data_IF_761472101757
#
_entry.id   IF_761472101757
#
_cell.length_a   1.000
_cell.length_b   1.000
_cell.length_c   1.000
_cell.angle_alpha   90.00
_cell.angle_beta   90.00
_cell.angle_gamma   90.00
#
_symmetry.space_group_name_H-M   'P 1'
#
loop_
_entity.id
_entity.type
_entity.pdbx_description
1 polymer ?
#
# COMPACT_ATOMS: atom_id res chain seq x y z
N UNK A 1 14.08 -57.09 -79.15
CA UNK A 1 13.84 -57.49 -78.04
C UNK A 1 14.46 -56.88 -76.88
N UNK A 2 16.73 -57.71 -76.59
CA UNK A 2 17.54 -57.46 -76.38
C UNK A 2 17.21 -56.12 -76.20
N UNK A 3 17.47 -55.24 -77.13
CA UNK A 3 18.35 -53.70 -77.66
C UNK A 3 16.84 -52.63 -76.43
N UNK A 4 15.75 -53.27 -76.49
CA UNK A 4 14.73 -52.19 -75.90
C UNK A 4 14.92 -52.02 -74.69
N UNK A 5 15.32 -53.58 -73.99
CA UNK A 5 15.77 -54.01 -72.08
C UNK A 5 17.04 -53.12 -71.98
N UNK A 6 17.90 -53.29 -73.05
CA UNK A 6 19.44 -51.99 -72.58
C UNK A 6 18.91 -50.75 -72.42
N UNK A 7 18.08 -50.22 -73.22
CA UNK A 7 17.70 -48.74 -73.18
C UNK A 7 16.86 -48.52 -72.06
N UNK A 8 16.06 -49.11 -71.66
CA UNK A 8 15.00 -49.36 -70.30
C UNK A 8 16.12 -49.22 -68.64
N UNK A 9 16.76 -50.26 -68.90
CA UNK A 9 18.01 -50.20 -68.12
C UNK A 9 19.12 -48.66 -68.22
N UNK A 10 19.45 -48.56 -68.89
CA UNK A 10 20.02 -47.01 -69.34
C UNK A 10 19.28 -45.77 -68.53
N UNK A 11 17.72 -45.80 -69.34
CA UNK A 11 17.03 -44.99 -68.54
C UNK A 11 16.90 -44.75 -66.69
N UNK A 12 16.56 -46.32 -66.34
CA UNK A 12 16.64 -46.18 -64.98
C UNK A 12 17.84 -46.71 -64.28
N UNK A 13 19.10 -46.53 -64.58
CA UNK A 13 19.94 -45.81 -63.72
C UNK A 13 20.31 -44.58 -64.11
N UNK A 14 19.95 -43.42 -65.08
CA UNK A 14 20.04 -42.46 -65.03
C UNK A 14 18.85 -41.69 -63.73
N UNK A 15 17.73 -42.02 -64.03
CA UNK A 15 16.97 -41.79 -63.11
C UNK A 15 16.78 -42.05 -61.58
N UNK A 16 17.71 -43.11 -61.35
CA UNK A 16 18.48 -43.87 -59.58
C UNK A 16 19.09 -42.65 -59.78
N UNK A 17 20.14 -42.37 -60.60
CA UNK A 17 21.43 -41.31 -60.69
C UNK A 17 20.73 -40.20 -60.41
N UNK A 18 19.66 -39.26 -60.99
CA UNK A 18 18.91 -38.38 -60.49
C UNK A 18 18.60 -37.99 -59.26
N UNK A 19 17.63 -39.49 -58.82
CA UNK A 19 16.87 -39.41 -57.59
C UNK A 19 17.60 -39.83 -56.82
N UNK A 20 18.95 -39.79 -56.70
CA UNK A 20 20.25 -40.75 -55.52
C UNK A 20 20.69 -39.23 -55.53
N UNK A 21 20.85 -38.17 -56.27
CA UNK A 21 21.39 -36.98 -56.40
C UNK A 21 20.79 -35.78 -55.47
N UNK A 22 19.12 -35.89 -56.20
CA UNK A 22 18.15 -35.15 -55.21
C UNK A 22 17.89 -35.20 -53.89
N UNK A 23 17.83 -36.59 -53.20
CA UNK A 23 17.74 -37.27 -52.11
C UNK A 23 18.83 -36.44 -51.35
N UNK A 24 20.18 -36.71 -51.74
CA UNK A 24 21.38 -35.94 -51.32
C UNK A 24 21.63 -34.32 -50.85
N UNK A 25 21.05 -34.11 -51.64
CA UNK A 25 20.40 -32.51 -51.94
C UNK A 25 19.80 -32.10 -50.56
N UNK A 26 18.65 -32.98 -50.58
CA UNK A 26 17.96 -32.71 -49.80
C UNK A 26 18.12 -32.99 -48.19
N UNK A 27 18.85 -34.05 -47.63
CA UNK A 27 19.48 -34.42 -47.00
C UNK A 27 20.94 -33.37 -46.64
N UNK A 28 21.60 -32.45 -47.38
CA UNK A 28 22.49 -31.33 -47.28
C UNK A 28 21.56 -30.48 -46.41
N UNK A 29 20.55 -29.73 -47.35
CA UNK A 29 19.79 -29.10 -47.10
C UNK A 29 19.47 -29.41 -45.44
N UNK A 30 18.77 -30.42 -45.46
CA UNK A 30 18.25 -30.92 -43.88
C UNK A 30 19.53 -30.68 -42.46
N UNK A 31 20.45 -30.74 -43.00
CA UNK A 31 21.17 -31.00 -42.25
C UNK A 31 22.07 -29.76 -41.89
N UNK A 32 22.28 -28.52 -43.00
CA UNK A 32 22.51 -27.59 -42.86
C UNK A 32 21.76 -26.63 -41.83
N UNK A 33 20.26 -27.09 -42.11
CA UNK A 33 19.05 -26.23 -41.50
C UNK A 33 18.90 -26.61 -40.06
N UNK A 34 19.48 -28.11 -39.71
CA UNK A 34 19.68 -28.33 -38.54
C UNK A 34 20.90 -27.37 -37.38
N UNK A 35 21.99 -27.45 -37.91
CA UNK A 35 22.84 -27.01 -37.79
C UNK A 35 22.84 -25.34 -37.54
N UNK A 36 21.74 -24.76 -38.31
CA UNK A 36 21.44 -23.87 -38.15
C UNK A 36 20.35 -23.34 -36.96
N UNK A 37 19.33 -23.97 -37.14
CA UNK A 37 18.67 -24.32 -35.76
C UNK A 37 19.38 -24.33 -34.42
N UNK A 38 20.22 -25.19 -34.33
CA UNK A 38 20.52 -26.01 -33.31
C UNK A 38 21.73 -24.68 -32.52
N UNK A 39 22.32 -23.62 -33.72
CA UNK A 39 23.50 -22.12 -33.54
C UNK A 39 22.59 -20.81 -33.03
N UNK A 40 20.83 -21.00 -33.35
CA UNK A 40 20.07 -19.79 -33.28
C UNK A 40 19.58 -20.48 -32.10
N UNK A 41 19.31 -21.95 -31.60
CA UNK A 41 18.68 -22.33 -29.90
C UNK A 41 19.43 -22.07 -28.79
N UNK A 42 21.34 -22.16 -29.05
CA UNK A 42 22.38 -21.65 -28.59
C UNK A 42 22.30 -20.40 -28.21
N UNK A 43 22.42 -19.85 -29.60
CA UNK A 43 22.29 -17.98 -29.28
C UNK A 43 20.91 -17.36 -28.34
N UNK A 44 19.70 -18.11 -28.49
CA UNK A 44 18.54 -17.86 -27.04
C UNK A 44 18.32 -17.96 -26.05
N UNK A 45 19.00 -18.83 -26.01
CA UNK A 45 19.41 -19.74 -24.72
C UNK A 45 20.18 -18.52 -23.97
N UNK A 46 21.46 -18.42 -24.91
CA UNK A 46 22.53 -17.42 -24.14
C UNK A 46 21.82 -15.76 -23.69
N UNK A 47 20.76 -15.35 -24.89
CA UNK A 47 20.19 -14.32 -24.76
C UNK A 47 19.26 -14.40 -23.24
N UNK A 48 18.39 -15.77 -23.34
CA UNK A 48 17.56 -15.36 -22.20
C UNK A 48 18.24 -15.70 -20.77
N UNK A 49 19.43 -16.21 -20.73
CA UNK A 49 19.96 -16.11 -19.98
C UNK A 49 20.82 -14.42 -19.42
N UNK A 50 21.22 -13.94 -20.40
CA UNK A 50 21.40 -12.61 -20.15
C UNK A 50 20.89 -11.91 -19.30
N UNK A 51 19.27 -11.75 -19.83
CA UNK A 51 18.04 -10.91 -20.33
C UNK A 51 17.33 -11.46 -18.58
N UNK A 52 17.50 -12.46 -18.13
CA UNK A 52 17.20 -13.52 -16.65
C UNK A 52 17.67 -12.65 -15.89
N UNK A 53 19.38 -12.19 -16.01
CA UNK A 53 20.59 -11.55 -14.70
C UNK A 53 20.18 -10.65 -14.90
N UNK A 54 19.97 -9.42 -16.01
CA UNK A 54 19.77 -8.32 -16.18
C UNK A 54 18.09 -8.25 -15.19
N UNK A 55 17.60 -8.53 -15.82
CA UNK A 55 15.98 -9.17 -15.35
C UNK A 55 15.87 -8.84 -12.99
N UNK A 56 17.12 -9.54 -12.83
CA UNK A 56 17.10 -10.22 -10.99
C UNK A 56 17.57 -8.81 -10.60
N UNK A 57 19.07 -8.31 -11.58
CA UNK A 57 19.99 -7.42 -11.05
C UNK A 57 18.69 -5.57 -10.78
N UNK A 58 17.89 -5.48 -11.82
CA UNK A 58 16.82 -4.65 -12.02
C UNK A 58 15.87 -4.67 -10.79
N UNK A 59 15.02 -6.35 -10.35
CA UNK A 59 14.34 -6.01 -9.42
C UNK A 59 15.62 -6.08 -7.61
N UNK A 60 16.77 -6.25 -7.67
CA UNK A 60 17.46 -5.64 -6.68
C UNK A 60 17.77 -4.16 -6.35
N UNK A 61 17.95 -3.60 -7.54
CA UNK A 61 18.20 -2.39 -7.83
C UNK A 61 16.54 -1.46 -7.23
N UNK A 62 15.54 -2.16 -7.73
CA UNK A 62 13.91 -1.88 -7.31
C UNK A 62 13.66 -1.77 -5.94
N UNK A 63 14.11 -2.78 -5.17
CA UNK A 63 14.47 -3.17 -3.80
C UNK A 63 14.74 -2.51 -3.02
N UNK A 64 16.46 -2.59 -3.14
CA UNK A 64 17.06 -1.32 -2.81
C UNK A 64 16.55 0.01 -2.89
N UNK A 65 16.31 0.40 -4.05
CA UNK A 65 15.40 1.94 -4.01
C UNK A 65 14.17 2.41 -3.21
N UNK A 66 13.67 0.85 -2.80
CA UNK A 66 12.32 1.22 -2.41
C UNK A 66 12.67 1.04 -0.98
N UNK A 67 13.80 0.40 -0.31
CA UNK A 67 14.10 0.29 1.11
C UNK A 67 14.41 1.52 1.31
N UNK A 68 15.44 2.71 0.24
CA UNK A 68 15.96 4.02 0.61
C UNK A 68 14.78 5.12 0.67
N UNK A 69 13.77 4.46 -0.08
CA UNK A 69 12.59 5.63 -0.40
C UNK A 69 11.87 5.84 1.24
N UNK A 70 11.66 4.29 1.56
CA UNK A 70 10.94 4.07 3.19
C UNK A 70 11.59 5.00 4.03
N UNK A 71 13.30 4.94 4.24
CA UNK A 71 14.13 5.64 4.75
C UNK A 71 13.83 7.13 4.91
N UNK A 72 13.69 7.47 3.84
CA UNK A 72 14.08 8.88 3.40
C UNK A 72 12.23 9.73 4.25
N UNK A 73 11.38 8.40 3.78
CA UNK A 73 9.91 9.20 4.05
C UNK A 73 9.85 8.69 5.81
N UNK A 74 10.50 8.09 6.41
CA UNK A 74 10.71 8.25 7.89
C UNK A 74 11.74 9.22 8.16
N UNK A 75 12.87 9.34 7.79
CA UNK A 75 13.31 10.47 8.28
C UNK A 75 12.79 12.07 8.10
N UNK A 76 11.71 11.96 6.80
CA UNK A 76 11.07 13.33 6.70
C UNK A 76 9.76 13.48 7.63
N UNK A 77 9.29 12.39 8.27
CA UNK A 77 8.80 12.55 9.30
C UNK A 77 9.18 12.95 10.79
N UNK A 78 10.23 11.99 10.70
CA UNK A 78 11.33 13.17 11.96
C UNK A 78 11.54 14.27 11.80
N UNK A 79 11.86 14.82 11.08
CA UNK A 79 12.47 16.07 10.59
C UNK A 79 10.72 17.05 10.87
N UNK A 80 9.55 16.58 10.48
CA UNK A 80 8.55 17.76 10.56
C UNK A 80 7.92 17.32 11.98
N UNK A 81 7.98 16.28 12.45
CA UNK A 81 7.83 16.70 13.74
C UNK A 81 8.28 17.45 14.81
N UNK A 82 9.95 17.43 14.42
CA UNK A 82 10.86 18.06 15.08
C UNK A 82 10.72 19.72 15.13
N UNK A 83 9.83 19.80 13.66
CA UNK A 83 9.91 21.08 13.27
C UNK A 83 8.27 21.70 14.17
N UNK A 84 7.57 20.99 13.78
CA UNK A 84 6.39 21.21 14.91
C UNK A 84 6.88 21.26 16.50
N UNK A 85 7.18 20.49 16.69
CA UNK A 85 7.80 20.72 18.17
C UNK A 85 8.84 22.05 18.23
N UNK A 86 9.57 22.72 17.79
CA UNK A 86 10.69 23.66 17.71
C UNK A 86 9.30 24.86 17.74
N UNK A 87 8.51 24.84 16.49
CA UNK A 87 7.96 25.78 16.39
C UNK A 87 6.22 26.15 17.93
N UNK A 88 6.28 25.09 18.55
CA UNK A 88 5.53 25.42 19.54
C UNK A 88 6.28 25.71 20.60
N UNK A 89 8.04 25.53 20.55
CA UNK A 89 8.64 26.02 21.81
C UNK A 89 8.75 27.44 21.95
N UNK A 90 8.99 28.28 20.70
CA UNK A 90 9.12 29.41 19.84
C UNK A 90 7.82 29.83 20.21
N UNK A 91 6.86 29.81 20.09
CA UNK A 91 5.43 30.07 20.56
C UNK A 91 5.43 30.42 21.91
N UNK A 92 5.64 28.91 22.50
CA UNK A 92 5.66 28.91 24.26
C UNK A 92 6.36 30.41 24.99
N UNK A 93 7.69 30.30 24.18
CA UNK A 93 8.46 31.25 24.24
C UNK A 93 8.35 32.83 24.21
N UNK A 94 7.65 32.61 22.97
CA UNK A 94 7.31 34.43 22.79
C UNK A 94 6.29 34.59 23.72
N UNK A 95 5.26 34.06 24.32
CA UNK A 95 4.32 34.01 25.01
C UNK A 95 4.71 34.67 26.57
N UNK A 96 5.51 33.77 26.69
CA UNK A 96 6.77 34.17 27.90
C UNK A 96 7.15 35.10 28.03
N UNK A 97 7.95 36.02 26.45
CA UNK A 97 8.48 36.96 26.38
C UNK A 97 7.85 38.59 26.74
N UNK A 98 6.28 38.05 25.81
CA UNK A 98 5.22 38.90 26.51
C UNK A 98 4.93 39.09 27.90
N UNK A 99 4.58 38.10 28.33
CA UNK A 99 3.87 38.19 29.89
C UNK A 99 5.22 39.17 30.49
N UNK A 100 6.78 39.07 30.81
CA UNK A 100 8.02 39.57 31.32
C UNK A 100 7.81 40.87 30.38
N UNK A 101 7.55 41.14 29.37
CA UNK A 101 6.72 42.22 29.06
C UNK A 101 6.35 42.88 29.82
N UNK A 102 5.01 42.75 29.82
CA UNK A 102 3.78 42.82 30.60
C UNK A 102 4.15 43.29 32.38
N UNK A 103 4.63 42.22 32.85
CA UNK A 103 5.26 42.56 34.32
C UNK A 103 6.35 43.51 34.80
N UNK A 104 7.24 43.95 32.87
CA UNK A 104 8.69 45.01 33.06
C UNK A 104 7.39 46.34 33.15
N UNK A 105 6.14 46.45 32.83
CA UNK A 105 5.19 47.28 32.63
C UNK A 105 4.61 47.87 33.88
N UNK A 106 4.45 46.53 34.08
CA UNK A 106 3.95 46.96 35.77
C UNK A 106 4.78 47.40 36.89
N UNK A 107 6.34 46.79 36.53
CA UNK A 107 7.38 46.97 38.04
C UNK A 107 7.53 48.25 37.52
N UNK A 108 7.68 49.08 36.16
CA UNK A 108 8.17 50.57 36.00
C UNK A 108 7.11 51.35 36.36
N UNK A 109 5.58 50.89 36.38
CA UNK A 109 4.05 52.03 36.86
C UNK A 109 4.53 51.56 38.21
N UNK A 110 4.76 50.55 39.41
CA UNK A 110 4.72 50.40 40.65
C UNK A 110 5.97 51.52 40.63
N UNK A 111 7.18 51.25 40.06
CA UNK A 111 8.56 52.17 40.04
C UNK A 111 8.38 53.22 40.38
N UNK A 112 6.82 54.38 39.61
CA UNK A 112 6.96 55.20 39.11
C UNK A 112 5.79 55.83 39.99
N UNK A 113 4.50 54.65 40.81
CA UNK A 113 3.77 55.04 41.46
C UNK A 113 4.46 55.47 42.97
N UNK A 114 5.51 54.43 43.33
CA UNK A 114 6.28 54.69 44.50
C UNK A 114 7.36 55.78 44.51
N UNK A 115 7.87 56.00 43.27
CA UNK A 115 8.72 57.33 43.36
C UNK A 115 7.84 58.68 43.14
N UNK A 116 6.35 58.77 42.63
CA UNK A 116 5.62 59.59 42.73
C UNK A 116 5.31 59.68 44.66
N UNK A 117 4.70 58.67 45.08
CA UNK A 117 4.45 58.71 46.44
C UNK A 117 5.45 58.71 47.75
N UNK A 118 6.70 58.41 47.22
CA UNK A 118 7.59 58.76 48.01
C UNK A 118 8.31 59.99 47.97
N UNK A 119 7.94 60.80 46.56
CA UNK A 119 8.00 62.72 45.98
C UNK A 119 7.03 62.82 47.20
N UNK A 120 6.03 62.73 46.90
CA UNK A 120 4.71 63.24 47.89
C UNK A 120 4.63 63.23 49.30
N UNK A 121 5.83 62.36 50.04
CA UNK A 121 6.95 62.09 51.19
C UNK A 121 7.34 62.57 51.36
N UNK A 122 7.82 63.46 51.29
CA UNK A 122 9.14 64.16 51.27
C UNK A 122 10.25 63.90 52.40
N UNK A 123 11.16 63.49 52.48
CA UNK A 123 12.47 63.17 53.30
C UNK A 123 11.68 62.57 55.20
N UNK A 124 10.62 61.74 54.87
CA UNK A 124 9.74 61.22 56.32
C UNK A 124 9.23 60.29 55.80
N UNK A 125 8.93 59.31 55.67
CA UNK A 125 8.42 58.19 55.72
C UNK A 125 8.51 57.39 57.23
N UNK A 126 6.99 57.50 57.66
CA UNK A 126 6.99 56.86 58.67
C UNK A 126 6.54 55.51 58.10
N UNK A 127 6.96 54.54 58.84
CA UNK A 127 6.93 53.38 58.46
C UNK A 127 5.61 52.27 58.88
N UNK A 128 4.77 53.16 58.89
CA UNK A 128 3.19 52.32 59.69
C UNK A 128 2.28 52.04 58.77
N UNK A 129 2.59 52.68 57.31
CA UNK A 129 1.67 52.11 56.27
C UNK A 129 2.11 50.70 55.09
N UNK A 130 3.21 50.61 55.36
CA UNK A 130 4.01 49.27 54.39
C UNK A 130 3.51 48.21 55.07
N UNK A 131 3.04 47.71 56.11
CA UNK A 131 2.28 45.97 56.68
C UNK A 131 1.08 46.22 55.87
N UNK A 132 0.41 47.52 55.68
CA UNK A 132 -1.17 47.21 55.10
C UNK A 132 -0.68 46.95 53.44
N UNK A 133 -0.07 47.30 52.88
CA UNK A 133 0.62 47.19 51.61
C UNK A 133 0.67 45.65 51.24
N UNK A 134 2.04 45.27 51.96
CA UNK A 134 2.24 43.84 52.32
C UNK A 134 1.24 42.63 52.01
N UNK A 135 0.34 43.27 52.77
CA UNK A 135 -1.39 42.24 53.51
C UNK A 135 -2.13 42.35 52.13
N UNK A 136 -2.44 43.33 51.52
CA UNK A 136 -2.82 43.05 50.36
C UNK A 136 -2.13 42.62 49.40
N UNK A 137 -1.01 42.62 49.01
CA UNK A 137 0.23 41.42 48.12
C UNK A 137 -0.22 40.15 48.42
N UNK A 138 -0.28 40.12 49.93
CA UNK A 138 -0.26 38.58 49.94
C UNK A 138 -1.48 38.04 49.64
N UNK A 139 -2.73 38.84 49.95
CA UNK A 139 -3.86 38.39 49.74
C UNK A 139 -4.08 38.05 47.87
N UNK A 140 -3.46 39.09 47.57
CA UNK A 140 -3.51 38.86 45.80
C UNK A 140 -2.59 38.00 45.06
N UNK A 141 -1.37 37.05 46.07
CA UNK A 141 -0.88 36.68 45.72
C UNK A 141 -1.24 34.84 45.78
N UNK A 142 -2.12 35.10 47.17
CA UNK A 142 -3.11 33.98 47.41
C UNK A 142 -4.25 33.68 46.40
N UNK A 143 -4.84 34.62 46.17
CA UNK A 143 -6.29 34.64 45.26
C UNK A 143 -5.12 34.25 43.61
N UNK A 144 -4.54 34.91 43.40
CA UNK A 144 -3.58 34.50 42.08
C UNK A 144 -3.43 32.85 42.00
N UNK A 145 -2.72 32.42 43.02
CA UNK A 145 -1.92 31.01 43.40
C UNK A 145 -3.04 30.29 42.89
N UNK A 146 -4.67 30.53 43.68
CA UNK A 146 -5.83 30.04 43.68
C UNK A 146 -6.49 29.54 42.38
N UNK A 147 -6.33 30.71 41.74
CA UNK A 147 -6.82 30.71 40.37
C UNK A 147 -5.92 30.35 39.33
N UNK A 148 -4.79 30.28 39.15
CA UNK A 148 -3.66 29.09 38.56
C UNK A 148 -3.96 27.54 39.04
N UNK A 149 -4.41 27.24 40.33
CA UNK A 149 -4.56 26.35 40.44
C UNK A 149 -5.64 25.53 39.92
N UNK A 150 -6.56 26.27 40.04
CA UNK A 150 -8.08 25.99 39.47
C UNK A 150 -7.68 26.11 37.48
N UNK A 151 -6.97 26.58 37.34
CA UNK A 151 -6.66 26.61 35.64
C UNK A 151 -5.64 25.43 35.17
N UNK A 152 -4.92 24.97 36.14
CA UNK A 152 -3.83 23.74 35.97
C UNK A 152 -4.92 22.46 35.82
N UNK A 153 -6.18 22.16 36.76
CA UNK A 153 -6.88 21.28 36.98
C UNK A 153 -7.79 21.25 35.68
N UNK A 154 -8.44 22.62 35.38
CA UNK A 154 -9.24 22.62 33.92
C UNK A 154 -8.38 22.19 32.55
N UNK A 155 -7.22 22.38 33.07
CA UNK A 155 -6.55 22.27 31.23
C UNK A 155 -5.64 20.73 32.13
N UNK A 156 -5.61 19.72 33.13
CA UNK A 156 -5.52 18.67 32.97
C UNK A 156 -6.71 17.90 32.69
N UNK A 157 -7.94 18.52 32.82
CA UNK A 157 -9.23 17.74 32.07
C UNK A 157 -9.43 18.14 30.71
N UNK A 158 -9.25 18.78 30.03
CA UNK A 158 -9.16 19.29 28.97
C UNK A 158 -8.60 18.41 27.89
N UNK A 159 -7.33 18.09 28.37
CA UNK A 159 -6.13 17.08 27.53
C UNK A 159 -6.63 15.59 27.94
N UNK A 160 -7.30 15.22 29.12
CA UNK A 160 -7.98 14.30 29.45
C UNK A 160 -9.12 14.22 28.68
N UNK A 161 -9.74 14.80 28.27
CA UNK A 161 -10.99 15.26 27.41
C UNK A 161 -9.93 15.41 26.00
N UNK A 162 -9.39 15.54 25.25
CA UNK A 162 -8.80 15.90 24.18
C UNK A 162 -8.75 14.58 23.76
N UNK A 163 -7.70 13.83 24.83
CA UNK A 163 -6.73 12.54 24.27
C UNK A 163 -7.93 11.43 24.49
N UNK A 164 -8.94 11.01 25.01
CA UNK A 164 -10.10 10.57 25.18
C UNK A 164 -10.44 10.53 23.26
N UNK A 165 -11.06 12.16 22.95
CA UNK A 165 -11.93 12.30 21.79
C UNK A 165 -11.00 11.47 20.41
N UNK A 166 -9.82 11.92 20.90
CA UNK A 166 -8.45 11.62 19.50
C UNK A 166 -8.50 10.10 19.44
N UNK A 167 -8.46 9.14 20.56
CA UNK A 167 -8.43 7.84 20.86
C UNK A 167 -9.87 7.43 19.97
N UNK A 168 -11.01 7.49 20.06
CA UNK A 168 -12.17 7.58 19.64
C UNK A 168 -12.36 8.06 18.20
N UNK A 169 -11.59 8.99 17.92
CA UNK A 169 -11.69 9.68 16.21
C UNK A 169 -11.23 8.09 15.78
N UNK A 170 -10.00 7.81 16.02
CA UNK A 170 -8.93 6.92 15.74
C UNK A 170 -9.59 5.41 15.43
N UNK A 171 -10.11 5.01 16.45
CA UNK A 171 -11.08 3.27 16.43
C UNK A 171 -12.34 4.06 15.41
N UNK A 172 -12.77 4.97 15.10
CA UNK A 172 -13.89 4.99 14.52
C UNK A 172 -13.52 5.42 12.78
N UNK A 173 -12.62 5.89 12.69
CA UNK A 173 -11.19 6.14 11.50
C UNK A 173 -10.95 4.32 11.03
N UNK A 174 -10.22 3.78 11.85
CA UNK A 174 -10.13 2.20 11.83
C UNK A 174 -11.17 1.84 11.02
N UNK A 175 -12.35 1.50 12.02
CA UNK A 175 -13.43 0.70 11.67
C UNK A 175 -14.46 1.64 10.14
N UNK A 176 -14.39 2.64 9.73
CA UNK A 176 -14.46 3.00 8.79
C UNK A 176 -13.64 2.19 7.69
N UNK A 177 -12.43 2.53 7.63
CA UNK A 177 -11.58 2.45 6.72
C UNK A 177 -11.66 0.74 6.26
N UNK A 178 -11.72 -0.09 7.41
CA UNK A 178 -11.97 -1.58 7.52
C UNK A 178 -13.30 -1.91 6.80
N UNK A 179 -14.48 -1.33 7.18
CA UNK A 179 -15.51 -1.36 6.15
C UNK A 179 -15.45 -1.25 5.16
N UNK A 180 -15.03 0.04 4.62
CA UNK A 180 -14.77 0.10 2.99
C UNK A 180 -13.93 -0.34 2.51
N UNK A 181 -12.76 -1.07 3.03
CA UNK A 181 -12.23 -2.23 2.34
C UNK A 181 -12.90 -3.15 2.14
N UNK A 182 -13.83 -3.70 3.23
CA UNK A 182 -14.56 -4.70 2.96
C UNK A 182 -15.61 -4.80 1.61
N UNK A 183 -16.32 -3.00 1.86
CA UNK A 183 -17.47 -3.25 0.96
C UNK A 183 -16.90 -3.47 -0.66
N UNK A 184 -15.12 -2.54 -0.93
CA UNK A 184 -14.93 -3.02 -1.96
C UNK A 184 -14.47 -4.15 -2.44
N UNK A 185 -13.94 -4.92 -1.49
CA UNK A 185 -14.00 -6.11 -2.13
C UNK A 185 -14.94 -7.25 -2.06
N UNK A 186 -16.55 -7.18 -1.30
CA UNK A 186 -17.39 -7.95 -1.69
C UNK A 186 -18.04 -7.49 -3.08
N UNK A 187 -17.73 -5.99 -3.65
CA UNK A 187 -18.15 -5.75 -4.67
C UNK A 187 -17.27 -5.71 -5.68
N UNK A 188 -16.06 -6.57 -5.36
CA UNK A 188 -15.27 -6.96 -7.01
C UNK A 188 -15.70 -8.10 -7.43
N UNK A 189 -15.61 -8.23 -9.08
CA UNK A 189 -15.66 -9.27 -9.58
C UNK A 189 -14.45 -9.89 -10.16
N UNK A 190 -14.54 -11.07 -10.20
CA UNK A 190 -13.44 -12.02 -11.19
C UNK A 190 -13.95 -12.16 -12.61
N UNK A 191 -13.17 -12.89 -12.65
CA UNK A 191 -13.55 -13.44 -14.27
C UNK A 191 -13.05 -14.81 -15.10
N UNK A 192 -13.55 -15.85 -15.32
CA UNK A 192 -13.05 -16.89 -16.02
C UNK A 192 -12.16 -17.02 -16.94
N UNK A 193 -11.14 -17.38 -16.49
CA UNK A 193 -10.58 -17.29 -17.85
C UNK A 193 -10.09 -18.30 -19.13
N UNK A 194 -10.33 -19.48 -18.25
CA UNK A 194 -10.11 -20.75 -19.02
C UNK A 194 -11.08 -21.77 -17.92
N UNK A 195 -12.10 -22.77 -18.92
CA UNK A 195 -12.79 -23.98 -18.17
C UNK A 195 -12.03 -25.25 -19.07
N UNK A 196 -11.83 -26.49 -17.97
CA UNK A 196 -12.05 -27.56 -18.10
C UNK A 196 -12.51 -28.36 -17.66
N UNK A 197 -14.01 -28.89 -18.82
CA UNK A 197 -15.27 -29.70 -18.40
C UNK A 197 -14.88 -31.19 -18.17
N UNK A 198 -13.99 -31.28 -18.47
CA UNK A 198 -13.35 -33.23 -18.38
C UNK A 198 -12.81 -33.36 -16.85
N UNK A 199 -12.02 -32.23 -16.50
CA UNK A 199 -11.80 -32.56 -14.87
C UNK A 199 -12.55 -31.66 -14.31
N UNK A 200 -13.38 -31.02 -14.48
CA UNK A 200 -14.37 -30.60 -13.77
C UNK A 200 -13.43 -29.19 -12.99
N UNK A 201 -13.02 -28.14 -13.54
CA UNK A 201 -12.02 -27.29 -13.04
C UNK A 201 -11.68 -25.89 -13.70
N UNK A 202 -12.38 -24.73 -12.96
CA UNK A 202 -11.72 -23.30 -14.16
C UNK A 202 -10.36 -22.62 -12.99
N UNK A 203 -10.04 -21.66 -14.15
CA UNK A 203 -8.90 -20.85 -13.71
C UNK A 203 -10.08 -19.48 -13.92
N UNK A 204 -9.64 -19.11 -12.83
CA UNK A 204 -10.01 -17.92 -12.40
C UNK A 204 -9.28 -16.64 -12.53
N UNK A 205 -9.57 -15.38 -12.73
CA UNK A 205 -8.15 -14.30 -13.20
C UNK A 205 -9.33 -13.13 -11.58
N UNK A 206 -8.46 -12.88 -10.44
CA UNK A 206 -9.44 -12.30 -9.53
C UNK A 206 -9.01 -10.95 -9.20
N UNK A 207 -9.16 -9.63 -9.16
CA UNK A 207 -8.77 -8.37 -8.99
C UNK A 207 -8.17 -8.51 -7.22
N UNK A 208 -7.14 -7.30 -7.42
CA UNK A 208 -6.53 -7.93 -6.11
C UNK A 208 -7.27 -6.92 -4.73
N UNK A 209 -8.18 -6.44 -4.78
CA UNK A 209 -9.05 -5.83 -4.06
C UNK A 209 -10.21 -7.30 -3.27
N UNK A 210 -10.22 -8.18 -4.27
CA UNK A 210 -11.14 -9.18 -3.76
C UNK A 210 -10.49 -9.83 -2.71
N UNK A 211 -11.23 -10.38 -1.24
CA UNK A 211 -10.63 -11.17 -0.49
C UNK A 211 -11.44 -12.74 -0.88
N UNK A 212 -10.11 -13.10 -1.17
CA UNK A 212 -10.77 -14.78 -1.45
C UNK A 212 -9.23 -15.76 -0.78
N UNK A 213 -10.19 -16.44 -0.54
CA UNK A 213 -8.73 -17.38 0.50
C UNK A 213 -9.60 -18.96 0.15
N UNK A 214 -8.59 -19.93 0.28
CA UNK A 214 -8.65 -21.10 0.01
C UNK A 214 -10.20 -21.75 0.60
N UNK A 215 -10.76 -21.08 1.79
CA UNK A 215 -12.17 -21.96 1.83
C UNK A 215 -13.15 -21.05 1.55
N UNK A 216 -13.13 -20.17 0.93
CA UNK A 216 -13.77 -19.44 0.13
C UNK A 216 -14.88 -19.97 -0.62
N UNK A 217 -16.15 -20.11 -1.24
CA UNK A 217 -17.09 -20.50 -2.18
C UNK A 217 -17.31 -19.23 -3.05
N UNK A 218 -17.48 -19.53 -3.56
CA UNK A 218 -17.37 -18.24 -5.30
C UNK A 218 -18.39 -18.91 -5.88
N UNK A 219 -19.26 -18.00 -6.55
CA UNK A 219 -20.35 -18.21 -7.16
C UNK A 219 -20.25 -17.08 -8.91
N UNK A 220 -20.19 -18.01 -9.31
CA UNK A 220 -20.46 -17.54 -10.64
C UNK A 220 -21.83 -17.33 -11.44
N UNK A 221 -21.70 -16.19 -12.25
CA UNK A 221 -22.64 -15.39 -12.73
C UNK A 221 -22.18 -14.83 -14.17
N UNK A 222 -23.80 -15.06 -15.08
CA UNK A 222 -23.68 -14.63 -16.43
C UNK A 222 -24.52 -13.11 -16.60
N UNK A 223 -24.09 -12.14 -16.67
CA UNK A 223 -24.88 -11.07 -16.44
C UNK A 223 -25.80 -10.75 -15.06
N UNK A 224 -27.07 -10.82 -15.03
CA UNK A 224 -27.67 -11.21 -13.65
C UNK A 224 -28.27 -12.61 -13.09
N UNK A 225 -27.45 -13.59 -14.08
CA UNK A 225 -28.46 -14.89 -13.69
C UNK A 225 -26.82 -15.80 -13.28
N UNK A 226 -27.48 -16.15 -12.05
CA UNK A 226 -26.42 -17.64 -11.51
C UNK A 226 -26.49 -18.51 -11.99
N UNK A 227 -25.41 -19.02 -12.01
CA UNK A 227 -24.83 -20.19 -13.20
C UNK A 227 -24.40 -21.18 -11.89
N UNK A 228 -23.76 -21.27 -11.16
CA UNK A 228 -23.31 -22.50 -9.99
C UNK A 228 -22.22 -21.87 -8.86
N UNK A 229 -21.39 -22.47 -8.43
CA UNK A 229 -20.70 -22.42 -7.25
C UNK A 229 -19.24 -22.70 -7.74
N UNK A 230 -18.25 -22.27 -7.03
CA UNK A 230 -16.82 -23.05 -7.41
C UNK A 230 -16.09 -22.96 -5.95
N UNK A 231 -15.65 -24.69 -5.58
CA UNK A 231 -14.38 -24.25 -5.12
C UNK A 231 -13.65 -24.35 -4.89
N UNK A 232 -12.95 -23.14 -3.86
CA UNK A 232 -11.30 -22.57 -4.65
C UNK A 232 -10.59 -23.90 -3.79
N UNK A 233 -9.59 -24.15 -5.24
CA UNK A 233 -8.31 -25.58 -5.10
C UNK A 233 -7.05 -25.00 -4.75
N UNK A 234 -6.62 -23.92 -5.37
CA UNK A 234 -5.54 -23.22 -5.34
C UNK A 234 -4.96 -21.80 -5.79
N UNK A 235 -4.22 -21.01 -4.57
CA UNK A 235 -4.49 -19.45 -4.95
C UNK A 235 -2.90 -19.58 -6.03
N UNK A 236 -2.59 -19.06 -7.39
CA UNK A 236 -1.64 -18.68 -7.49
C UNK A 236 -1.53 -17.24 -8.15
N UNK A 237 -1.19 -16.12 -7.00
CA UNK A 237 -0.99 -15.08 -7.01
C UNK A 237 -2.38 -14.06 -7.32
N UNK A 238 -2.84 -14.14 -8.90
CA UNK A 238 -4.14 -13.21 -9.13
C UNK A 238 -4.76 -14.62 -9.91
N UNK A 239 -4.10 -15.36 -10.16
CA UNK A 239 -4.92 -17.00 -10.64
C UNK A 239 -5.27 -17.44 -9.88
N UNK A 240 -6.76 -18.20 -10.05
CA UNK A 240 -7.24 -19.06 -8.72
C UNK A 240 -7.61 -20.12 -9.55
N UNK A 241 -7.24 -21.59 -9.52
CA UNK A 241 -7.92 -22.64 -9.47
C UNK A 241 -8.86 -23.29 -8.57
N UNK A 242 -10.06 -23.38 -9.51
CA UNK A 242 -11.34 -23.48 -8.23
C UNK A 242 -12.12 -24.80 -8.95
N UNK A 243 -12.68 -25.70 -8.17
CA UNK A 243 -13.12 -26.72 -8.87
C UNK A 243 -14.83 -26.61 -9.34
N UNK A 244 -15.57 -27.00 -10.12
CA UNK A 244 -17.13 -26.64 -10.26
C UNK A 244 -17.64 -27.45 -9.60
N UNK A 245 -18.56 -26.98 -8.68
CA UNK A 245 -19.65 -27.52 -7.91
C UNK A 245 -20.99 -27.72 -9.69
N UNK A 246 -20.57 -29.00 -9.70
CA UNK A 246 -21.63 -29.52 -10.51
C UNK A 246 -22.94 -30.03 -9.85
N UNK A 247 -23.42 -29.45 -9.19
CA UNK A 247 -24.52 -29.90 -8.01
C UNK A 247 -25.33 -28.93 -7.65
N UNK A 248 -24.30 -27.35 -7.70
CA UNK A 248 -24.89 -25.92 -7.64
C UNK A 248 -25.53 -25.45 -9.09
N UNK A 249 -25.14 -26.09 -10.13
CA UNK A 249 -25.25 -25.58 -11.52
C UNK A 249 -26.89 -25.63 -11.65
N UNK A 250 -27.10 -24.50 -12.21
CA UNK A 250 -28.58 -24.21 -13.00
C UNK A 250 -28.78 -25.50 -14.22
N UNK A 251 -29.76 -25.80 -13.94
CA UNK A 251 -30.01 -26.83 -15.44
C UNK A 251 -29.74 -26.14 -16.42
N UNK A 252 -29.29 -26.86 -17.75
CA UNK A 252 -29.31 -26.64 -18.71
C UNK A 252 -28.07 -25.06 -19.03
N UNK A 253 -27.28 -24.61 -17.74
CA UNK A 253 -26.20 -23.74 -18.07
C UNK A 253 -25.06 -24.52 -17.72
N UNK A 254 -24.02 -23.87 -18.30
CA UNK A 254 -22.43 -24.38 -18.24
C UNK A 254 -21.38 -23.32 -18.48
N UNK A 255 -20.44 -23.49 -17.38
CA UNK A 255 -20.04 -22.30 -17.13
C UNK A 255 -18.54 -21.73 -18.28
N UNK A 256 -18.36 -20.64 -18.58
CA UNK A 256 -17.49 -20.36 -20.16
C UNK A 256 -16.66 -19.27 -19.73
N UNK A 257 -15.66 -19.37 -20.17
CA UNK A 257 -14.36 -18.34 -20.47
C UNK A 257 -15.55 -17.02 -20.75
N UNK A 258 -15.04 -16.16 -20.05
CA UNK A 258 -16.18 -14.76 -19.75
C UNK A 258 -16.92 -14.56 -18.64
N UNK A 259 -17.25 -15.80 -17.90
CA UNK A 259 -17.77 -15.30 -16.91
C UNK A 259 -17.81 -14.63 -15.94
N UNK A 260 -18.35 -13.89 -15.22
CA UNK A 260 -18.80 -12.98 -13.63
C UNK A 260 -18.11 -14.18 -12.67
N UNK A 261 -17.38 -13.65 -12.07
CA UNK A 261 -17.00 -14.53 -10.31
C UNK A 261 -17.22 -13.72 -9.20
N UNK A 262 -17.96 -13.99 -8.43
CA UNK A 262 -18.19 -13.46 -7.42
C UNK A 262 -17.90 -14.12 -5.73
N UNK A 263 -17.97 -13.36 -4.89
CA UNK A 263 -17.63 -13.79 -3.57
C UNK A 263 -19.16 -14.50 -3.13
N UNK A 264 -19.86 -16.15 -3.06
CA UNK A 264 -20.98 -16.65 -2.81
C UNK A 264 -21.55 -16.00 -1.57
N UNK A 265 -20.62 -15.68 -0.37
CA UNK A 265 -21.02 -15.42 0.86
C UNK A 265 -19.80 -13.86 0.87
N UNK A 266 -20.43 -12.52 1.66
CA UNK A 266 -19.53 -11.09 1.76
C UNK A 266 -18.78 -11.66 3.26
N UNK A 267 -17.66 -11.14 3.01
CA UNK A 267 -16.87 -11.38 4.19
C UNK A 267 -17.20 -10.42 5.05
N UNK A 268 -17.80 -11.18 6.68
CA UNK A 268 -18.27 -10.46 7.47
C UNK A 268 -17.17 -10.88 8.55
N UNK A 269 -17.20 -9.74 9.44
CA UNK A 269 -16.67 -9.97 10.89
C UNK A 269 -17.31 -10.90 11.64
#
# INVERSE_FOLDING_TARGET
MKSILYIVAIIAILAGGWFSYQSKDDFQQLRDKRTTLDGENENRKASIKTTKEEAKEREDERDAALSDKIKAESELDNVKSNLKLARRRVNEEKNKIAAQDEELGRVKDLIEQIKKQFKDLGDNVELEQVPALVKQLEDELKKANRDLEELELLNEKMDGMVNANTKTIQELDTRISKRAARIKGNSAEGRVTAVNHDWGFVTLEIPSNMPVTAEAKLMIKRGMSYIGNLNVNAIEGRRIVADIDYRSMTPGMVVQPGDHVILAKPVTN
#
